data_IF_202228395340
#
_entry.id   IF_202228395340
#
_cell.length_a   1.000
_cell.length_b   1.000
_cell.length_c   1.000
_cell.angle_alpha   90.00
_cell.angle_beta   90.00
_cell.angle_gamma   90.00
#
_symmetry.space_group_name_H-M   'P 1'
#
loop_
_entity.id
_entity.type
_entity.pdbx_description
1 polymer ?
#
# COMPACT_ATOMS: atom_id res chain seq x y z
N UNK A 1 9.87 23.80 -6.59
CA UNK A 1 10.25 22.37 -6.36
C UNK A 1 8.95 21.93 -5.48
N UNK A 2 7.97 21.59 -5.95
CA UNK A 2 6.95 21.09 -5.88
C UNK A 2 6.66 20.31 -4.39
N UNK A 3 7.03 20.46 -3.37
CA UNK A 3 7.25 20.02 -2.16
C UNK A 3 5.83 19.73 -1.69
N UNK A 4 4.94 18.39 -1.76
CA UNK A 4 3.68 18.86 -1.15
C UNK A 4 3.52 18.96 0.47
N UNK A 5 3.24 19.14 1.34
CA UNK A 5 2.42 19.32 2.89
C UNK A 5 2.94 18.53 3.32
N UNK A 6 2.98 17.28 3.25
CA UNK A 6 3.53 16.11 3.54
C UNK A 6 5.16 15.53 3.29
N UNK A 7 6.15 16.35 2.80
CA UNK A 7 7.38 16.13 2.58
C UNK A 7 8.00 15.13 2.23
N UNK A 8 6.78 14.61 1.05
CA UNK A 8 6.92 13.30 0.07
C UNK A 8 7.70 13.89 -1.42
N UNK A 9 8.84 13.03 -1.45
CA UNK A 9 9.30 13.82 -2.86
C UNK A 9 8.58 13.10 -4.20
N UNK A 10 8.52 13.64 -5.47
CA UNK A 10 7.58 13.32 -6.75
C UNK A 10 7.92 11.65 -7.06
N UNK A 11 8.77 11.05 -6.38
CA UNK A 11 9.01 9.67 -7.30
C UNK A 11 8.29 8.81 -5.89
N UNK A 12 8.32 9.39 -4.46
CA UNK A 12 7.57 8.47 -3.58
C UNK A 12 6.33 8.60 -3.90
N UNK A 13 5.81 9.74 -4.08
CA UNK A 13 4.37 10.00 -4.09
C UNK A 13 3.60 9.23 -5.61
N UNK A 14 4.55 8.86 -6.48
CA UNK A 14 4.45 8.05 -7.71
C UNK A 14 4.69 6.95 -7.40
N UNK A 15 5.28 5.95 -6.77
CA UNK A 15 5.67 5.00 -6.19
C UNK A 15 4.06 4.83 -5.03
N UNK A 16 3.79 5.31 -4.33
CA UNK A 16 2.42 5.06 -3.68
C UNK A 16 1.15 4.77 -4.15
N UNK A 17 1.52 6.02 -5.04
CA UNK A 17 -0.34 5.85 -5.64
C UNK A 17 -0.23 5.07 -7.09
N UNK A 18 1.21 4.19 -7.69
CA UNK A 18 1.29 3.58 -8.36
C UNK A 18 0.42 2.13 -7.22
N UNK A 19 0.85 1.77 -6.33
CA UNK A 19 0.18 0.59 -5.31
C UNK A 19 -1.26 1.13 -5.02
N UNK A 20 -1.26 2.02 -4.64
CA UNK A 20 -2.63 2.26 -4.56
C UNK A 20 -3.37 2.48 -5.65
N UNK A 21 -3.85 3.12 -6.53
CA UNK A 21 -4.71 3.27 -7.83
C UNK A 21 -4.82 1.56 -8.24
N UNK A 22 -3.59 1.71 -9.32
CA UNK A 22 -3.10 0.03 -10.17
C UNK A 22 -3.49 -1.01 -9.59
N UNK A 23 -2.81 -1.05 -7.74
CA UNK A 23 -3.25 -2.55 -7.82
C UNK A 23 -3.72 -2.56 -6.31
N UNK A 24 -4.87 -1.35 -5.68
CA UNK A 24 -5.65 -1.29 -4.64
C UNK A 24 -4.67 -1.78 -3.16
N UNK A 25 -3.88 -1.29 -3.22
CA UNK A 25 -2.82 -1.03 -1.63
C UNK A 25 -1.49 -2.62 -1.40
N UNK A 26 -1.89 -3.26 -2.54
CA UNK A 26 -0.83 -4.36 -2.94
C UNK A 26 -1.64 -5.65 -2.54
N UNK A 27 -0.83 -6.90 -2.47
CA UNK A 27 0.94 -7.31 -2.33
C UNK A 27 0.90 -7.23 -3.91
N UNK A 28 2.44 -6.08 -4.07
CA UNK A 28 3.08 -6.29 -5.52
C UNK A 28 4.42 -6.44 -5.14
N UNK A 29 5.13 -6.93 -6.55
CA UNK A 29 6.09 -7.16 -6.65
C UNK A 29 7.41 -5.76 -7.03
N UNK A 30 8.57 -5.70 -6.52
CA UNK A 30 9.66 -4.97 -6.72
C UNK A 30 9.78 -4.88 -8.15
N UNK A 31 9.94 -5.84 -8.93
CA UNK A 31 10.22 -5.70 -10.87
C UNK A 31 8.89 -5.06 -11.43
N UNK A 32 7.51 -5.19 -10.79
CA UNK A 32 6.28 -4.88 -11.22
C UNK A 32 6.68 -3.14 -10.87
N UNK A 33 6.93 -2.98 -9.79
CA UNK A 33 7.11 -1.52 -9.32
C UNK A 33 8.42 -1.26 -10.52
N UNK A 34 9.36 -1.50 -10.12
CA UNK A 34 10.50 -1.25 -11.49
C UNK A 34 9.73 -0.69 -12.73
N UNK A 35 9.18 -1.27 -13.20
CA UNK A 35 8.42 -1.34 -14.51
C UNK A 35 7.61 -0.16 -14.77
N UNK A 36 6.35 -0.01 -13.76
CA UNK A 36 5.44 0.59 -13.50
C UNK A 36 6.07 1.83 -13.81
N UNK A 37 7.37 2.34 -12.55
CA UNK A 37 7.74 3.87 -12.40
C UNK A 37 9.08 3.76 -13.15
N UNK A 38 9.11 3.21 -14.37
CA UNK A 38 10.37 3.16 -15.27
C UNK A 38 11.44 3.32 -14.19
N UNK A 39 11.80 2.71 -13.45
CA UNK A 39 13.23 2.97 -12.38
C UNK A 39 13.27 1.65 -11.67
N UNK A 40 14.87 1.72 -11.70
CA UNK A 40 15.44 0.76 -10.82
C UNK A 40 14.99 -0.18 -9.84
N UNK A 41 15.30 -1.16 -9.16
CA UNK A 41 14.74 -1.71 -8.72
C UNK A 41 15.78 -1.88 -7.36
N UNK A 42 16.90 -1.79 -7.54
CA UNK A 42 17.91 -1.33 -6.67
C UNK A 42 17.65 0.13 -6.04
N UNK A 43 17.58 0.92 -6.60
CA UNK A 43 16.98 2.28 -6.22
C UNK A 43 15.75 2.30 -5.53
N UNK A 44 15.05 1.62 -5.93
CA UNK A 44 13.46 1.54 -5.68
C UNK A 44 14.27 1.22 -3.65
N UNK A 45 14.60 -0.06 -4.02
CA UNK A 45 15.20 -0.97 -2.09
C UNK A 45 16.18 -0.08 -1.55
N UNK A 46 16.85 0.30 -2.32
CA UNK A 46 18.08 0.82 -1.72
C UNK A 46 18.24 2.31 -0.89
N UNK A 47 16.88 3.23 -1.85
CA UNK A 47 17.36 4.14 -1.75
C UNK A 47 15.56 4.93 -1.20
N UNK A 48 14.57 4.15 -1.93
CA UNK A 48 13.08 4.75 -1.53
C UNK A 48 12.48 4.19 -0.86
N UNK A 49 12.47 2.71 -0.45
CA UNK A 49 12.00 1.80 0.24
C UNK A 49 12.30 2.26 2.08
N UNK A 50 13.55 2.05 2.19
CA UNK A 50 13.88 2.26 3.67
C UNK A 50 12.94 4.10 4.18
N UNK A 51 13.04 5.00 3.41
CA UNK A 51 12.15 5.92 4.01
C UNK A 51 11.01 5.89 3.85
N UNK A 52 10.55 5.52 3.31
CA UNK A 52 8.95 5.11 3.51
C UNK A 52 8.39 3.93 4.11
N UNK A 53 9.55 2.75 4.14
CA UNK A 53 9.03 2.12 5.39
C UNK A 53 8.71 2.83 6.93
N UNK A 54 10.47 3.60 6.80
CA UNK A 54 10.52 4.46 8.14
C UNK A 54 9.63 5.49 8.57
N UNK A 55 8.63 5.76 7.62
CA UNK A 55 7.98 6.79 7.65
C UNK A 55 6.42 5.56 8.09
N UNK A 56 6.54 4.56 7.52
CA UNK A 56 5.17 3.57 8.17
C UNK A 56 4.24 4.03 7.05
N UNK A 57 4.61 4.15 6.04
CA UNK A 57 4.21 4.35 4.48
C UNK A 57 3.92 3.13 3.70
N UNK A 58 5.02 2.18 3.67
CA UNK A 58 4.70 0.95 3.15
C UNK A 58 5.40 -0.28 4.03
N UNK A 59 4.70 -1.33 3.88
CA UNK A 59 4.98 -2.78 4.54
C UNK A 59 5.91 -3.59 3.63
N UNK A 60 6.56 -4.34 3.63
CA UNK A 60 7.31 -5.54 3.35
C UNK A 60 6.83 -6.35 3.77
N UNK A 61 6.10 -7.77 2.75
CA UNK A 61 5.92 -8.81 2.94
C UNK A 61 6.15 -9.62 2.29
N UNK A 62 6.15 -11.06 2.63
CA UNK A 62 6.72 -12.40 1.87
C UNK A 62 6.04 -12.66 0.38
N UNK A 63 4.65 -11.85 0.70
CA UNK A 63 4.20 -11.99 -1.21
C UNK A 63 4.22 -10.45 -1.87
N UNK A 64 4.71 -9.71 -1.28
CA UNK A 64 5.50 -8.23 -1.94
C UNK A 64 5.14 -6.90 -0.99
N UNK A 65 5.12 -5.85 -1.83
CA UNK A 65 5.36 -4.54 -0.94
C UNK A 65 3.56 -4.09 -0.91
N UNK A 66 3.03 -3.72 0.27
CA UNK A 66 1.74 -3.36 0.72
C UNK A 66 1.72 -1.81 0.97
N UNK A 67 0.92 -1.08 0.51
CA UNK A 67 1.01 0.15 0.89
C UNK A 67 -0.12 0.08 2.54
N UNK A 68 0.56 0.72 3.42
CA UNK A 68 -0.22 1.08 4.61
C UNK A 68 -1.36 1.87 4.36
N UNK A 69 -2.26 1.91 5.36
CA UNK A 69 -3.32 3.08 5.76
C UNK A 69 -2.75 4.28 5.41
N UNK A 70 -1.71 4.23 6.37
CA UNK A 70 -1.29 5.91 6.49
C UNK A 70 -0.70 6.41 4.98
N UNK A 71 -0.44 5.78 4.05
CA UNK A 71 0.37 6.38 2.83
C UNK A 71 -1.04 6.76 1.83
N UNK A 72 -2.13 5.59 1.63
CA UNK A 72 -3.43 6.18 1.69
C UNK A 72 -3.88 7.81 1.67
N UNK A 73 -3.92 7.87 3.44
CA UNK A 73 -4.39 9.17 3.96
C UNK A 73 -3.48 10.24 3.12
N UNK A 74 -2.35 9.83 2.89
CA UNK A 74 -1.05 11.05 2.91
C UNK A 74 -1.11 11.62 0.93
N UNK A 75 -1.90 10.30 0.60
CA UNK A 75 -2.55 10.67 -1.14
C UNK A 75 -4.05 11.44 -1.02
N UNK A 76 -4.28 11.67 0.18
CA UNK A 76 -5.80 12.15 0.04
C UNK A 76 -6.66 11.09 -0.37
N UNK A 77 -6.10 9.33 -0.45
CA UNK A 77 -7.30 8.35 -1.26
C UNK A 77 -7.92 7.48 0.36
N UNK A 78 -9.01 7.40 0.31
CA UNK A 78 -9.67 6.08 1.42
C UNK A 78 -9.21 4.82 0.90
N UNK A 79 -8.21 4.29 2.44
CA UNK A 79 -7.81 3.07 2.57
C UNK A 79 -8.88 1.70 1.73
N UNK A 80 -8.67 0.83 1.16
CA UNK A 80 -9.27 0.30 0.90
C UNK A 80 -10.07 -0.63 2.03
N UNK A 81 -11.67 -0.70 2.78
CA UNK A 81 -11.34 -1.13 3.99
C UNK A 81 -11.22 -2.89 3.22
N UNK A 82 -10.07 -3.05 4.08
CA UNK A 82 -9.51 -4.95 4.35
C UNK A 82 -10.95 -5.36 5.40
N UNK A 83 -12.01 -4.91 5.40
CA UNK A 83 -13.00 -5.56 6.16
C UNK A 83 -13.77 -6.21 4.70
N UNK A 84 -13.02 -7.76 4.89
CA UNK A 84 -14.15 -9.01 4.88
C UNK A 84 -13.66 -10.02 4.37
N UNK A 85 -12.90 -10.75 5.14
CA UNK A 85 -12.65 -12.01 5.43
C UNK A 85 -12.94 -12.85 6.48
N UNK A 86 -12.57 -12.17 7.53
CA UNK A 86 -12.91 -12.30 8.98
C UNK A 86 -14.46 -11.80 9.51
N UNK A 87 -15.30 -11.39 8.86
CA UNK A 87 -16.82 -11.24 8.98
C UNK A 87 -17.44 -12.30 8.67
N UNK A 88 -17.10 -13.44 8.09
CA UNK A 88 -17.53 -14.86 7.72
C UNK A 88 -17.79 -15.69 8.48
N UNK A 89 -17.12 -15.63 9.07
CA UNK A 89 -17.02 -16.84 10.77
C UNK A 89 -17.38 -16.47 12.07
N UNK A 90 -18.72 -15.39 11.82
CA UNK A 90 -19.48 -14.87 12.51
C UNK A 90 -21.23 -15.25 12.55
N UNK A 91 -21.17 -16.33 11.78
CA UNK A 91 -22.45 -16.97 11.83
C UNK A 91 -22.82 -17.70 12.87
N UNK A 92 -23.33 -16.65 13.83
CA UNK A 92 -24.48 -17.09 14.79
C UNK A 92 -25.58 -18.19 14.67
N UNK A 93 -25.03 -19.46 14.91
CA UNK A 93 -26.11 -20.12 15.09
C UNK A 93 -27.68 -19.86 15.56
N UNK A 94 -28.51 -20.00 14.78
CA UNK A 94 -30.18 -19.74 15.34
C UNK A 94 -30.66 -20.66 14.45
N UNK A 95 -30.66 -22.00 14.94
CA UNK A 95 -31.83 -22.98 14.69
C UNK A 95 -32.94 -22.97 15.59
N UNK A 96 -33.98 -22.41 15.34
CA UNK A 96 -35.01 -22.13 16.20
C UNK A 96 -35.54 -22.76 16.75
N UNK A 97 -36.11 -23.09 17.93
CA UNK A 97 -37.11 -23.89 18.84
C UNK A 97 -38.41 -23.36 17.83
N UNK A 98 -39.28 -24.48 17.57
CA UNK A 98 -40.49 -25.12 17.88
C UNK A 98 -40.63 -26.71 17.76
#
# INVERSE_FOLDING_TARGET
LDVDKSGLDSMERRYLRCIAENYGGGPVGVETLSAALSEHRDMIEDVIEPYLMQQGLVQRTPRGRMLAPKGFTTLGLTAPNQKSQLDLLDGHVDDSGD
#
